data_IF_197117890173
#
_entry.id   IF_197117890173
#
_cell.length_a   1.000
_cell.length_b   1.000
_cell.length_c   1.000
_cell.angle_alpha   90.00
_cell.angle_beta   90.00
_cell.angle_gamma   90.00
#
_symmetry.space_group_name_H-M   'P 1'
#
loop_
_entity.id
_entity.type
_entity.pdbx_description
1 polymer ?
#
# COMPACT_ATOMS: atom_id res chain seq x y z
N UNK A 1 36.37 -8.78 37.74
CA UNK A 1 35.97 -7.35 37.14
C UNK A 1 35.01 -7.70 35.97
N UNK A 2 33.96 -7.94 35.91
CA UNK A 2 32.82 -8.41 35.48
C UNK A 2 31.98 -7.39 34.32
N UNK A 3 32.87 -7.11 32.77
CA UNK A 3 32.05 -6.59 32.14
C UNK A 3 30.42 -6.80 31.51
N UNK A 4 29.75 -6.12 32.28
CA UNK A 4 28.42 -6.00 31.91
C UNK A 4 27.64 -4.92 30.81
N UNK A 5 28.05 -5.94 29.54
CA UNK A 5 27.76 -5.46 28.19
C UNK A 5 26.35 -5.16 28.89
N UNK A 6 26.03 -3.79 29.04
CA UNK A 6 24.60 -3.52 29.20
C UNK A 6 24.17 -3.42 27.07
N UNK A 7 23.53 -4.71 26.79
CA UNK A 7 22.62 -4.59 25.57
C UNK A 7 21.81 -3.93 25.15
N UNK A 8 21.86 -2.70 24.84
CA UNK A 8 20.32 -1.67 24.42
C UNK A 8 19.69 -2.61 23.84
N UNK A 9 18.23 -2.91 24.26
CA UNK A 9 17.31 -3.71 23.49
C UNK A 9 17.16 -2.87 22.18
N UNK A 10 17.61 -3.82 21.09
CA UNK A 10 17.51 -3.35 20.13
C UNK A 10 15.83 -3.05 19.56
N UNK A 11 15.64 -1.64 19.17
CA UNK A 11 14.18 -1.50 18.84
C UNK A 11 13.82 -1.90 17.33
N UNK A 12 13.62 -2.68 17.50
CA UNK A 12 12.67 -3.52 16.10
C UNK A 12 12.32 -2.28 15.24
N UNK A 13 12.76 -2.12 14.22
CA UNK A 13 12.22 -1.17 13.32
C UNK A 13 10.65 -0.92 12.90
N UNK A 14 10.23 -1.92 13.12
CA UNK A 14 8.73 -2.48 12.95
C UNK A 14 8.08 -2.66 14.08
N UNK A 15 6.93 -2.19 13.88
CA UNK A 15 5.76 -2.68 14.66
C UNK A 15 5.26 -4.19 15.39
N UNK A 16 4.99 -4.23 16.20
CA UNK A 16 4.55 -6.07 16.05
C UNK A 16 3.38 -6.54 15.16
N UNK A 17 3.63 -7.62 14.50
CA UNK A 17 2.52 -8.60 13.87
C UNK A 17 1.07 -8.49 14.21
N UNK A 18 0.44 -7.75 13.30
CA UNK A 18 -1.52 -7.85 13.58
C UNK A 18 -1.96 -9.19 12.81
N UNK A 19 -3.21 -9.22 13.46
CA UNK A 19 -4.17 -9.87 13.20
C UNK A 19 -4.93 -8.98 12.38
N UNK A 20 -5.16 -8.72 10.89
CA UNK A 20 -6.56 -8.27 10.68
C UNK A 20 -8.27 -8.24 11.20
N UNK A 21 -8.69 -7.30 11.73
CA UNK A 21 -10.33 -7.01 12.25
C UNK A 21 -11.38 -7.40 11.62
N UNK A 22 -11.01 -6.81 9.91
CA UNK A 22 -11.73 -6.86 9.29
C UNK A 22 -10.88 -7.23 7.40
N UNK A 23 -11.47 -8.47 6.47
CA UNK A 23 -11.02 -8.42 5.37
C UNK A 23 -12.12 -8.63 4.05
N UNK A 24 -11.94 -9.20 3.20
CA UNK A 24 -12.71 -9.26 2.37
C UNK A 24 -12.53 -9.10 0.87
N UNK A 25 -13.22 -9.45 0.00
CA UNK A 25 -13.21 -9.07 -1.04
C UNK A 25 -14.37 -8.04 -1.87
N UNK A 26 -13.80 -6.78 -2.77
CA UNK A 26 -14.40 -6.13 -3.18
C UNK A 26 -14.56 -6.35 -5.11
N UNK A 27 -15.89 -6.25 -5.59
CA UNK A 27 -15.61 -6.17 -6.56
C UNK A 27 -15.44 -4.03 -7.12
N UNK A 28 -14.67 -4.16 -8.06
CA UNK A 28 -14.61 -3.40 -8.89
C UNK A 28 -15.06 -3.12 -9.85
N UNK A 29 -15.66 -4.02 -10.54
CA UNK A 29 -16.12 -4.11 -12.00
C UNK A 29 -15.30 -4.37 -12.90
N UNK A 30 -16.38 -4.68 -14.14
CA UNK A 30 -14.97 -4.70 -15.13
C UNK A 30 -14.28 -6.85 -15.03
N UNK A 31 -14.98 -7.29 -14.07
CA UNK A 31 -14.80 -8.78 -13.82
C UNK A 31 -13.78 -8.88 -12.57
N UNK A 32 -13.50 -7.76 -12.09
CA UNK A 32 -12.52 -7.85 -11.32
C UNK A 32 -12.16 -7.59 -9.68
N UNK A 33 -12.09 -8.21 -8.43
CA UNK A 33 -12.21 -8.24 -7.48
C UNK A 33 -10.73 -8.08 -6.71
N UNK A 34 -10.63 -6.60 -5.83
CA UNK A 34 -9.60 -6.55 -5.39
C UNK A 34 -9.90 -7.47 -4.11
N UNK A 35 -8.72 -7.82 -3.18
CA UNK A 35 -8.66 -8.17 -1.98
C UNK A 35 -8.13 -7.00 -1.34
N UNK A 36 -8.68 -7.18 0.18
CA UNK A 36 -8.47 -5.89 1.09
C UNK A 36 -8.22 -6.35 2.33
N UNK A 37 -7.35 -5.87 3.71
CA UNK A 37 -7.48 -5.90 4.68
C UNK A 37 -7.45 -4.69 5.75
N UNK A 38 -8.03 -4.78 6.49
CA UNK A 38 -7.98 -3.76 7.45
C UNK A 38 -7.32 -4.17 8.92
N UNK A 39 -6.62 -3.73 9.72
CA UNK A 39 -5.63 -3.78 11.02
C UNK A 39 -5.83 -2.76 12.17
N UNK A 40 -5.00 -3.19 13.01
CA UNK A 40 -4.71 -1.80 14.09
C UNK A 40 -6.12 -1.05 14.63
N UNK A 41 -6.37 0.03 14.93
CA UNK A 41 -7.42 0.73 15.78
C UNK A 41 -8.30 1.21 14.57
N UNK A 42 -9.40 0.08 15.23
CA UNK A 42 -10.61 0.83 14.02
C UNK A 42 -11.37 2.00 14.44
N UNK A 43 -11.00 2.89 15.36
CA UNK A 43 -11.39 4.44 15.12
C UNK A 43 -10.26 5.09 15.40
N UNK A 44 -8.60 4.79 14.63
CA UNK A 44 -7.84 5.42 14.38
C UNK A 44 -7.97 6.22 12.94
N UNK A 45 -6.69 7.04 12.66
CA UNK A 45 -6.69 7.58 11.60
C UNK A 45 -6.56 6.91 10.49
N UNK A 46 -7.33 6.56 9.49
CA UNK A 46 -6.76 6.15 8.09
C UNK A 46 -5.69 5.98 7.37
N UNK A 47 -4.88 4.78 7.54
CA UNK A 47 -3.87 4.73 6.65
C UNK A 47 -3.83 3.70 5.08
N UNK A 48 -3.52 4.42 4.59
CA UNK A 48 -3.51 3.00 3.32
C UNK A 48 -2.04 3.01 2.68
N UNK A 49 -1.89 1.64 2.57
CA UNK A 49 -0.30 1.33 1.97
C UNK A 49 -0.98 0.66 0.62
N UNK A 50 -0.19 1.34 -0.24
CA UNK A 50 0.14 0.92 -1.63
C UNK A 50 1.36 0.19 -2.15
N UNK A 51 1.35 -1.32 -2.40
CA UNK A 51 2.13 -2.04 -2.62
C UNK A 51 3.15 -1.91 -4.29
N UNK A 52 4.54 -2.47 -4.31
CA UNK A 52 5.23 -2.43 -5.36
C UNK A 52 4.63 -3.16 -6.36
N UNK A 53 5.85 -3.24 -7.49
CA UNK A 53 5.91 -3.99 -8.36
C UNK A 53 6.35 -3.33 -9.55
N UNK A 54 5.20 -3.35 -10.47
CA UNK A 54 3.70 -3.75 -10.47
C UNK A 54 3.81 -5.39 -10.13
N UNK A 55 2.41 -5.56 -9.37
CA UNK A 55 2.13 -7.14 -9.47
C UNK A 55 2.83 -7.62 -8.06
N UNK A 56 3.14 -6.91 -7.14
CA UNK A 56 3.72 -7.42 -5.86
C UNK A 56 3.10 -8.25 -4.89
N UNK A 57 1.49 -7.35 -4.73
CA UNK A 57 0.90 -7.78 -3.85
C UNK A 57 1.13 -6.89 -2.58
N UNK A 58 0.27 -7.29 -1.51
CA UNK A 58 0.65 -7.03 -0.21
C UNK A 58 1.15 -8.68 0.97
N UNK A 59 2.05 -7.90 1.89
CA UNK A 59 1.93 -9.43 3.10
C UNK A 59 1.86 -8.64 4.34
N UNK A 60 1.97 -9.42 5.16
CA UNK A 60 1.45 -9.01 6.54
C UNK A 60 2.66 -8.35 6.97
N UNK A 61 3.79 -7.49 6.68
CA UNK A 61 5.01 -6.79 7.27
C UNK A 61 4.27 -5.40 6.89
N UNK A 62 3.68 -5.16 5.93
CA UNK A 62 3.53 -3.52 5.82
C UNK A 62 2.20 -3.27 6.23
N UNK A 63 1.68 -3.79 7.81
CA UNK A 63 0.75 -3.54 8.57
C UNK A 63 1.77 -2.91 9.65
N UNK A 64 2.69 -3.77 9.36
CA UNK A 64 3.95 -3.27 10.93
C UNK A 64 4.96 -1.75 10.11
N UNK A 65 4.41 -1.38 9.37
CA UNK A 65 5.14 0.11 9.44
C UNK A 65 4.32 1.09 9.64
N UNK A 66 3.29 0.73 10.34
CA UNK A 66 2.32 2.04 10.99
C UNK A 66 1.84 1.35 12.65
N UNK A 67 1.76 2.68 13.52
CA UNK A 67 1.62 2.66 14.68
C UNK A 67 -0.16 1.76 14.88
N UNK A 68 -0.02 0.38 15.31
CA UNK A 68 -1.41 -0.21 15.57
C UNK A 68 -2.43 0.99 16.31
N UNK A 69 -2.32 1.65 17.49
CA UNK A 69 -2.70 2.20 18.37
C UNK A 69 -3.19 3.29 17.42
N UNK A 70 -2.61 4.04 16.92
CA UNK A 70 -3.34 5.14 16.11
C UNK A 70 -4.10 5.29 14.48
N UNK A 71 -3.04 3.99 13.90
CA UNK A 71 -3.94 3.62 12.84
C UNK A 71 -4.93 2.72 12.73
N UNK A 72 -6.21 3.13 11.64
CA UNK A 72 -6.46 2.01 10.60
C UNK A 72 -5.58 1.58 9.76
N UNK A 73 -5.11 0.52 9.49
CA UNK A 73 -4.71 0.19 8.27
C UNK A 73 -5.14 -0.56 7.51
N UNK A 74 -5.18 0.18 6.04
CA UNK A 74 -5.43 -1.06 5.41
C UNK A 74 -4.79 -1.05 4.38
N UNK A 75 -4.33 -2.05 4.09
CA UNK A 75 -3.27 -2.83 2.68
C UNK A 75 -4.51 -3.60 1.59
N UNK A 76 -4.30 -3.55 0.46
CA UNK A 76 -4.73 -4.31 -0.64
C UNK A 76 -4.35 -4.62 -1.69
N UNK A 77 -4.51 -5.53 -2.44
CA UNK A 77 -3.71 -6.17 -3.42
C UNK A 77 -4.47 -5.75 -4.60
N UNK A 78 -4.08 -4.52 -5.55
CA UNK A 78 -4.09 -4.40 -6.74
C UNK A 78 -4.71 -5.74 -7.75
N UNK A 79 -5.12 -4.95 -8.61
CA UNK A 79 -6.08 -5.78 -9.86
C UNK A 79 -4.60 -6.76 -10.49
N UNK A 80 -5.17 -7.87 -10.35
CA UNK A 80 -4.51 -8.82 -10.97
C UNK A 80 -3.00 -9.40 -10.17
N UNK A 81 -2.78 -9.01 -8.81
CA UNK A 81 -1.59 -9.24 -8.33
C UNK A 81 -2.52 -9.76 -6.67
N UNK A 82 -1.70 -10.88 -6.11
CA UNK A 82 -1.56 -11.40 -4.75
C UNK A 82 -2.90 -12.09 -4.47
N UNK A 83 -3.83 -11.67 -3.97
CA UNK A 83 -5.18 -12.54 -3.37
C UNK A 83 -6.29 -11.80 -4.12
N UNK A 84 -6.23 -10.63 -4.70
CA UNK A 84 -7.01 -10.30 -6.14
C UNK A 84 -7.57 -11.16 -7.59
N UNK A 85 -8.50 -11.57 -8.07
CA UNK A 85 -9.05 -12.11 -9.01
C UNK A 85 -9.80 -10.85 -9.98
N UNK A 86 -9.21 -11.26 -11.57
CA UNK A 86 -8.61 -12.92 -11.82
C UNK A 86 -7.24 -12.12 -11.49
N UNK A 87 -6.25 -13.32 -11.39
CA UNK A 87 -5.02 -13.09 -11.16
C UNK A 87 -4.47 -13.17 -12.38
N UNK A 88 -3.00 -12.13 -12.64
CA UNK A 88 -1.95 -11.89 -13.85
C UNK A 88 -3.12 -10.96 -14.62
N UNK A 89 -4.34 -10.93 -14.48
CA UNK A 89 -5.03 -10.14 -15.75
C UNK A 89 -4.83 -8.45 -15.67
N UNK A 90 -4.38 -8.72 -16.96
CA UNK A 90 -3.91 -6.81 -17.71
C UNK A 90 -5.07 -6.18 -18.29
N UNK A 91 -6.46 -7.16 -18.82
CA UNK A 91 -7.51 -6.07 -19.29
C UNK A 91 -8.44 -5.57 -18.17
N UNK A 92 -8.41 -4.00 -18.25
CA UNK A 92 -8.91 -2.99 -17.26
C UNK A 92 -8.22 -2.45 -16.17
N UNK A 93 -6.65 -2.93 -16.45
CA UNK A 93 -5.56 -2.96 -15.12
C UNK A 93 -5.09 -1.38 -15.48
N UNK A 94 -5.60 -0.20 -15.83
CA UNK A 94 -4.29 0.92 -16.06
C UNK A 94 -4.20 1.59 -14.89
N UNK A 95 -3.34 2.46 -14.80
CA UNK A 95 -3.13 3.13 -13.74
C UNK A 95 -4.31 4.08 -13.27
N UNK A 96 -5.47 4.39 -13.96
CA UNK A 96 -6.66 5.32 -14.09
C UNK A 96 -7.67 3.77 -13.13
N UNK A 97 -7.66 2.89 -13.41
CA UNK A 97 -8.70 1.72 -13.24
C UNK A 97 -7.85 1.44 -11.69
N UNK A 98 -6.78 1.63 -11.34
CA UNK A 98 -6.26 1.31 -9.72
C UNK A 98 -6.47 2.90 -8.97
N UNK A 99 -6.77 4.10 -9.70
CA UNK A 99 -7.28 5.45 -9.24
C UNK A 99 -8.67 4.75 -8.33
N UNK A 100 -9.68 4.40 -9.43
CA UNK A 100 -10.73 4.33 -9.41
C UNK A 100 -11.10 3.26 -7.89
N UNK A 101 -10.06 2.09 -8.11
CA UNK A 101 -10.22 1.06 -6.87
C UNK A 101 -9.68 1.72 -5.73
N UNK A 102 -8.80 2.61 -5.48
CA UNK A 102 -8.76 2.86 -4.21
C UNK A 102 -9.95 4.09 -3.74
N UNK A 103 -10.56 4.64 -4.88
CA UNK A 103 -11.72 5.34 -4.03
C UNK A 103 -13.01 4.74 -3.99
N UNK A 104 -13.52 3.28 -4.81
CA UNK A 104 -14.24 2.49 -3.86
C UNK A 104 -13.64 2.22 -2.73
N UNK A 105 -13.14 1.31 -2.78
CA UNK A 105 -12.21 0.93 -1.23
C UNK A 105 -12.51 1.78 -0.02
N UNK A 106 -12.03 3.29 -0.39
CA UNK A 106 -12.14 4.43 -0.02
C UNK A 106 -13.90 4.24 0.73
N UNK A 107 -14.51 4.38 0.07
CA UNK A 107 -15.84 4.66 -0.12
C UNK A 107 -16.57 3.52 0.63
N UNK A 108 -16.45 2.26 0.81
CA UNK A 108 -16.70 1.31 1.55
C UNK A 108 -16.42 1.11 2.53
N UNK A 109 -14.82 1.37 2.83
CA UNK A 109 -14.60 2.11 4.27
C UNK A 109 -15.76 3.15 4.61
N UNK A 110 -15.91 4.11 4.52
CA UNK A 110 -16.48 5.28 4.79
C UNK A 110 -15.31 6.18 5.37
N UNK A 111 -14.03 5.67 4.90
CA UNK A 111 -12.89 6.71 4.83
C UNK A 111 -13.22 8.46 4.02
N UNK A 112 -13.05 9.07 4.79
CA UNK A 112 -12.75 10.62 4.38
C UNK A 112 -11.57 10.75 3.38
N UNK A 113 -10.66 10.70 4.22
CA UNK A 113 -9.05 11.02 3.67
C UNK A 113 -8.20 10.11 4.26
N UNK A 114 -7.05 9.81 3.57
CA UNK A 114 -6.24 8.77 4.64
C UNK A 114 -4.69 9.30 4.35
N UNK A 115 -3.71 8.76 5.24
CA UNK A 115 -2.35 8.74 4.55
C UNK A 115 -1.96 7.99 3.78
N UNK A 116 -1.07 7.87 3.09
CA UNK A 116 -0.79 7.10 1.84
C UNK A 116 0.19 6.33 2.25
N UNK A 117 0.75 5.38 2.27
CA UNK A 117 2.28 4.73 2.23
C UNK A 117 2.64 4.20 0.75
N UNK A 118 3.17 4.73 -0.05
CA UNK A 118 3.68 4.06 -1.64
C UNK A 118 4.98 4.07 -1.42
N UNK A 119 5.85 2.54 -1.67
CA UNK A 119 6.91 1.59 -2.14
C UNK A 119 7.18 1.74 -3.94
N UNK A 120 7.78 1.85 -4.40
CA UNK A 120 8.40 2.07 -5.61
C UNK A 120 7.46 2.11 -6.74
N UNK A 121 7.02 0.82 -7.50
CA UNK A 121 5.47 1.16 -8.02
C UNK A 121 4.39 2.04 -7.50
N UNK A 122 4.28 1.64 -5.88
CA UNK A 122 2.94 1.79 -5.14
C UNK A 122 3.68 3.42 -4.69
N UNK A 123 5.04 3.80 -4.61
CA UNK A 123 5.33 5.39 -5.07
C UNK A 123 4.47 6.34 -6.34
N UNK A 124 4.75 5.35 -7.41
CA UNK A 124 3.97 6.73 -8.61
C UNK A 124 2.58 6.66 -8.74
N UNK A 125 2.11 5.28 -7.83
CA UNK A 125 0.45 5.31 -8.15
C UNK A 125 0.11 6.36 -6.71
N UNK A 126 0.38 6.02 -5.27
CA UNK A 126 0.44 6.73 -4.70
C UNK A 126 0.14 8.83 -5.02
N UNK A 127 1.40 9.15 -5.60
CA UNK A 127 1.49 10.40 -6.59
C UNK A 127 0.18 10.82 -7.25
N UNK A 128 -0.11 9.48 -7.92
CA UNK A 128 -1.29 9.54 -9.40
C UNK A 128 -2.56 10.13 -8.95
N UNK A 129 -2.74 8.96 -7.66
CA UNK A 129 -4.05 9.49 -6.95
C UNK A 129 -3.98 10.17 -5.85
N UNK A 130 -3.06 11.12 -6.00
CA UNK A 130 -2.71 12.07 -5.18
C UNK A 130 -3.27 13.50 -5.86
N UNK A 131 -2.78 13.84 -6.87
CA UNK A 131 -3.18 14.17 -7.81
C UNK A 131 -4.73 14.44 -8.20
N UNK A 132 -5.05 12.96 -8.47
CA UNK A 132 -6.47 13.17 -9.11
C UNK A 132 -7.57 13.35 -7.93
N UNK A 133 -7.21 12.58 -6.27
CA UNK A 133 -7.77 13.48 -5.63
C UNK A 133 -7.23 14.11 -4.57
N UNK A 134 -7.07 15.29 -4.48
CA UNK A 134 -6.10 15.90 -3.67
C UNK A 134 -6.74 16.30 -1.99
N UNK A 135 -8.07 16.16 -2.18
CA UNK A 135 -8.65 16.27 -1.16
C UNK A 135 -8.64 15.20 0.08
N UNK A 136 -8.11 13.92 -0.96
CA UNK A 136 -8.69 12.18 0.14
C UNK A 136 -7.00 11.87 0.50
N UNK A 137 -6.47 12.87 0.34
CA UNK A 137 -4.76 12.62 1.07
C UNK A 137 -4.40 13.61 1.85
N UNK A 138 -4.22 13.25 2.69
CA UNK A 138 -3.80 14.04 4.36
C UNK A 138 -2.72 13.87 4.35
N UNK A 139 -1.85 13.03 3.78
CA UNK A 139 -0.06 13.08 3.57
C UNK A 139 0.03 11.86 2.60
N UNK A 140 1.76 11.99 1.74
CA UNK A 140 2.12 10.58 1.49
C UNK A 140 3.17 10.78 2.16
N UNK A 141 3.63 9.36 2.51
CA UNK A 141 5.11 8.86 2.49
C UNK A 141 5.30 7.73 1.23
N UNK A 142 6.62 8.46 1.09
CA UNK A 142 7.19 7.62 -0.69
C UNK A 142 8.32 7.01 -0.03
N UNK A 143 8.52 6.06 -0.34
CA UNK A 143 9.59 4.64 0.00
C UNK A 143 10.01 4.36 -1.60
N UNK A 144 11.46 4.45 -1.54
CA UNK A 144 12.23 4.19 -3.29
C UNK A 144 11.02 4.78 -3.88
N UNK A 145 11.37 6.07 -4.30
CA UNK A 145 10.41 6.83 -5.13
C UNK A 145 10.81 6.30 -6.35
N UNK A 146 10.16 5.95 -7.25
CA UNK A 146 9.70 6.00 -8.68
C UNK A 146 8.22 6.95 -9.15
N UNK A 147 9.13 8.17 -9.94
CA UNK A 147 7.74 8.60 -10.67
C UNK A 147 7.68 8.64 -11.85
N UNK A 148 8.10 7.11 -12.67
CA UNK A 148 7.79 6.43 -13.98
C UNK A 148 8.14 7.58 -14.80
N UNK A 149 9.51 8.22 -14.82
CA UNK A 149 10.12 9.09 -15.68
C UNK A 149 10.63 8.19 -17.02
N UNK A 150 10.46 8.47 -17.81
CA UNK A 150 11.20 8.18 -19.11
C UNK A 150 12.33 7.62 -18.60
N UNK A 151 13.38 8.54 -18.18
CA UNK A 151 14.71 8.05 -17.66
C UNK A 151 14.83 7.29 -16.57
N UNK A 152 13.73 6.82 -15.52
CA UNK A 152 13.61 5.86 -14.54
C UNK A 152 13.43 4.43 -15.22
N UNK A 153 12.36 4.65 -16.43
CA UNK A 153 11.83 3.29 -16.72
C UNK A 153 13.04 2.53 -17.62
N UNK A 154 13.63 3.92 -18.48
CA UNK A 154 14.80 2.95 -19.50
C UNK A 154 15.65 2.51 -18.43
N UNK A 155 16.17 3.77 -17.31
CA UNK A 155 17.47 3.08 -16.47
C UNK A 155 17.11 1.73 -15.64
N UNK A 156 16.01 1.40 -15.46
CA UNK A 156 15.65 0.13 -14.72
C UNK A 156 15.53 -1.20 -15.65
N UNK A 157 15.14 -0.74 -17.02
CA UNK A 157 14.69 -2.10 -17.89
C UNK A 157 15.23 -2.20 -19.22
N UNK A 158 16.00 -0.99 -19.73
CA UNK A 158 17.10 -1.01 -20.54
C UNK A 158 18.35 -0.98 -20.53
N UNK A 159 19.09 0.09 -19.45
CA UNK A 159 20.13 0.16 -19.33
C UNK A 159 20.65 -1.08 -18.17
N UNK A 160 19.60 -1.80 -17.46
CA UNK A 160 20.27 -2.59 -16.41
C UNK A 160 20.50 -2.37 -15.10
N UNK A 161 19.84 -1.36 -14.39
CA UNK A 161 20.06 -0.52 -13.11
C UNK A 161 20.60 -1.09 -12.20
N UNK A 162 21.70 -1.84 -11.58
CA UNK A 162 22.37 -2.13 -10.40
C UNK A 162 21.71 -2.26 -9.78
#
# INVERSE_FOLDING_TARGET
>A
MSDDESKTPGTSPLYPALEPFATGMLDVGDGHQIYWEASGNRQGRPALFLHGGPGGGCNRDHSRLFNPQTYMIVLFDQRGCGRSTPHCELQANTTQHLIDDIERLRAMLQVRDWLVLGGSWGAALALAYGQAHPGRVRGLILRGVFAARRCEIDWLYAEGGA
#
